data_IF_048048614683
#
_entry.id   IF_048048614683
#
_cell.length_a   1.000
_cell.length_b   1.000
_cell.length_c   1.000
_cell.angle_alpha   90.00
_cell.angle_beta   90.00
_cell.angle_gamma   90.00
#
_symmetry.space_group_name_H-M   'P 1'
#
loop_
_entity.id
_entity.type
_entity.pdbx_description
1 polymer ?
#
# COMPACT_ATOMS: atom_id res chain seq x y z
N UNK A 1 26.82 -54.84 -0.62
CA UNK A 1 26.26 -54.61 0.04
C UNK A 1 27.56 -53.84 1.50
N UNK A 2 26.81 -52.36 1.84
CA UNK A 2 27.67 -51.22 2.14
C UNK A 2 27.97 -51.61 3.39
N UNK A 3 29.13 -51.36 3.82
CA UNK A 3 29.61 -51.90 5.43
C UNK A 3 28.83 -51.46 6.70
N UNK A 4 28.15 -50.49 6.45
CA UNK A 4 27.42 -49.81 7.66
C UNK A 4 26.08 -50.62 7.91
N UNK A 5 25.86 -51.28 6.93
CA UNK A 5 24.56 -51.95 6.98
C UNK A 5 25.09 -53.88 7.68
N UNK A 6 26.18 -53.72 7.64
CA UNK A 6 26.49 -55.24 8.03
C UNK A 6 26.51 -54.59 9.67
N UNK A 7 27.16 -53.91 9.93
CA UNK A 7 27.00 -53.50 11.27
C UNK A 7 25.73 -53.27 12.47
N UNK A 8 24.99 -52.49 11.66
CA UNK A 8 23.63 -52.57 11.89
C UNK A 8 22.82 -54.11 12.21
N UNK A 9 23.53 -54.98 11.41
CA UNK A 9 22.66 -56.22 11.66
C UNK A 9 23.41 -56.80 12.35
N UNK A 10 24.68 -56.52 12.80
CA UNK A 10 25.72 -57.31 14.02
C UNK A 10 25.13 -56.30 15.66
N UNK A 11 24.61 -55.65 15.28
CA UNK A 11 24.28 -54.91 16.34
C UNK A 11 22.42 -55.25 17.06
N UNK A 12 22.34 -56.26 16.07
CA UNK A 12 20.47 -56.57 16.39
C UNK A 12 19.80 -56.05 15.89
N UNK A 13 20.01 -54.57 15.27
CA UNK A 13 18.71 -54.45 14.60
C UNK A 13 18.05 -54.91 13.25
N UNK A 14 16.85 -55.01 13.28
CA UNK A 14 15.97 -56.08 12.35
C UNK A 14 16.46 -55.10 11.10
N UNK A 15 16.09 -56.30 9.89
CA UNK A 15 16.81 -55.32 8.33
C UNK A 15 15.63 -54.64 8.11
N UNK A 16 14.20 -54.18 8.64
CA UNK A 16 13.02 -53.93 7.79
C UNK A 16 13.47 -52.48 8.73
N UNK A 17 14.62 -51.99 9.44
CA UNK A 17 14.47 -50.81 10.69
C UNK A 17 15.65 -49.52 9.95
N UNK A 18 16.62 -50.18 8.61
CA UNK A 18 17.75 -49.85 8.66
C UNK A 18 17.60 -49.06 7.81
N UNK A 19 17.22 -47.43 7.36
CA UNK A 19 17.17 -46.42 6.41
C UNK A 19 18.30 -46.20 6.32
N UNK A 20 18.92 -45.89 4.81
CA UNK A 20 20.30 -45.03 4.57
C UNK A 20 20.14 -43.89 5.49
N UNK A 21 21.79 -43.28 5.26
CA UNK A 21 21.46 -42.04 6.34
C UNK A 21 21.36 -40.98 5.11
N UNK A 22 20.59 -39.69 5.32
CA UNK A 22 20.13 -38.89 4.83
C UNK A 22 19.05 -38.76 4.81
N UNK A 23 17.97 -39.31 4.88
CA UNK A 23 16.42 -39.18 4.90
C UNK A 23 15.89 -38.71 6.70
N UNK A 24 16.80 -37.38 6.45
CA UNK A 24 15.91 -36.70 7.76
C UNK A 24 14.74 -36.14 7.16
N UNK A 25 13.43 -36.98 7.73
CA UNK A 25 12.27 -36.24 7.41
C UNK A 25 12.09 -34.70 7.54
N UNK A 26 12.43 -34.10 6.66
CA UNK A 26 12.07 -32.66 6.79
C UNK A 26 10.78 -32.34 7.63
N UNK A 27 10.63 -32.11 9.06
CA UNK A 27 9.50 -30.86 9.47
C UNK A 27 8.52 -30.95 8.46
N UNK A 28 7.21 -31.45 7.72
CA UNK A 28 5.92 -30.80 7.39
C UNK A 28 6.28 -29.57 7.36
N UNK A 29 5.99 -28.64 6.63
CA UNK A 29 5.71 -27.49 6.44
C UNK A 29 4.00 -27.50 7.36
N UNK A 30 3.45 -26.56 8.12
CA UNK A 30 2.20 -27.16 8.33
C UNK A 30 1.59 -26.34 6.83
N UNK A 31 0.20 -26.86 7.13
CA UNK A 31 -0.76 -26.44 5.57
C UNK A 31 -0.58 -25.00 5.77
N UNK A 32 -0.81 -24.38 4.88
CA UNK A 32 -1.28 -22.43 4.87
C UNK A 32 -2.38 -22.68 5.12
N UNK A 33 -2.53 -21.16 5.99
CA UNK A 33 -3.74 -21.29 6.51
C UNK A 33 -4.24 -19.68 5.81
N UNK A 34 -5.36 -19.25 5.27
CA UNK A 34 -5.88 -18.40 4.73
C UNK A 34 -6.81 -17.68 5.55
N UNK A 35 -6.38 -16.39 5.74
CA UNK A 35 -7.69 -15.45 6.37
C UNK A 35 -8.73 -15.14 5.97
N UNK A 36 -9.92 -15.67 5.83
CA UNK A 36 -10.92 -15.47 4.96
C UNK A 36 -12.09 -14.27 5.61
N UNK A 37 -11.83 -12.97 5.48
CA UNK A 37 -13.14 -12.05 5.25
C UNK A 37 -13.99 -12.07 4.52
N UNK A 38 -15.63 -12.47 4.84
CA UNK A 38 -16.88 -13.08 4.26
C UNK A 38 -16.90 -14.19 4.33
N UNK A 39 -17.74 -14.45 3.33
CA UNK A 39 -18.63 -15.75 4.52
C UNK A 39 -18.65 -17.20 3.53
N UNK A 40 -18.51 -18.50 3.64
CA UNK A 40 -19.76 -19.36 4.06
C UNK A 40 -21.05 -19.43 4.92
N UNK A 41 -21.16 -18.73 5.59
CA UNK A 41 -22.56 -18.00 6.21
C UNK A 41 -22.51 -16.36 6.73
N UNK A 42 -21.78 -15.61 6.57
CA UNK A 42 -22.22 -14.49 7.01
C UNK A 42 -20.59 -13.22 7.75
N UNK A 43 -19.55 -13.35 6.99
CA UNK A 43 -18.70 -11.80 7.60
C UNK A 43 -19.04 -10.99 7.19
N UNK A 44 -19.11 -9.84 7.62
CA UNK A 44 -19.11 -8.33 6.98
C UNK A 44 -18.46 -8.34 5.47
N UNK A 45 -19.42 -7.96 4.40
CA UNK A 45 -19.21 -7.89 2.89
C UNK A 45 -18.14 -6.84 3.17
N UNK A 46 -17.10 -6.71 1.82
CA UNK A 46 -16.45 -5.43 1.75
C UNK A 46 -18.00 -4.05 1.79
N UNK A 47 -17.66 -3.03 2.49
CA UNK A 47 -18.32 -1.81 2.03
C UNK A 47 -19.05 -1.71 0.73
N UNK A 48 -20.33 -1.24 0.80
CA UNK A 48 -20.51 -0.60 -0.63
C UNK A 48 -20.02 0.83 -1.17
N UNK A 49 -19.04 -0.02 -2.12
CA UNK A 49 -18.29 1.47 -2.73
C UNK A 49 -19.06 1.88 -3.39
N UNK A 50 -20.34 3.01 -3.52
CA UNK A 50 -20.92 3.52 -4.68
C UNK A 50 -19.92 4.42 -5.66
N UNK A 51 -20.12 4.08 -6.84
CA UNK A 51 -19.23 4.71 -8.06
C UNK A 51 -17.32 4.31 -7.95
N UNK A 52 -17.81 3.14 -7.18
CA UNK A 52 -15.76 2.21 -7.59
C UNK A 52 -16.25 1.03 -7.21
N UNK A 53 -14.89 0.02 -7.27
CA UNK A 53 -15.36 -1.13 -6.91
C UNK A 53 -13.93 -1.22 -5.49
N UNK A 54 -13.64 -2.37 -5.05
CA UNK A 54 -12.82 -2.69 -4.52
C UNK A 54 -12.06 -3.58 -5.58
N UNK A 55 -10.57 -3.20 -5.83
CA UNK A 55 -9.58 -4.50 -6.29
C UNK A 55 -8.68 -5.11 -4.91
N UNK A 56 -8.63 -6.58 -5.41
CA UNK A 56 -7.87 -7.55 -3.76
C UNK A 56 -6.77 -8.28 -4.40
N UNK A 57 -6.05 -8.09 -3.67
CA UNK A 57 -4.51 -8.78 -4.14
C UNK A 57 -4.26 -9.66 -2.75
N UNK A 58 -3.54 -11.05 -2.66
CA UNK A 58 -3.20 -11.74 -1.27
C UNK A 58 -1.72 -11.26 -1.32
N UNK A 59 -1.11 -11.91 -0.08
CA UNK A 59 0.47 -11.17 0.17
C UNK A 59 0.92 -12.27 1.43
N UNK A 60 1.65 -13.40 0.51
CA UNK A 60 2.05 -14.30 1.97
C UNK A 60 3.10 -13.44 3.05
N UNK A 61 2.51 -13.97 4.07
CA UNK A 61 3.73 -14.16 5.15
C UNK A 61 4.12 -15.15 5.79
N UNK A 62 5.30 -15.55 5.67
CA UNK A 62 5.45 -17.16 5.83
C UNK A 62 4.39 -17.99 5.58
N UNK A 63 3.77 -18.66 6.35
CA UNK A 63 2.66 -19.66 6.14
C UNK A 63 1.75 -18.83 6.30
N UNK A 64 1.24 -18.32 6.29
CA UNK A 64 -0.34 -17.55 6.13
C UNK A 64 -0.92 -16.18 5.01
N UNK A 65 -2.01 -16.25 4.65
CA UNK A 65 -2.16 -15.25 3.47
C UNK A 65 -2.74 -14.70 3.95
N UNK A 66 -2.94 -12.87 3.63
CA UNK A 66 -3.47 -11.97 4.16
C UNK A 66 -4.18 -11.45 3.12
N UNK A 67 -5.69 -11.18 2.80
CA UNK A 67 -5.91 -10.59 1.73
C UNK A 67 -6.24 -9.54 2.15
N UNK A 68 -6.21 -8.37 1.08
CA UNK A 68 -6.11 -7.09 0.76
C UNK A 68 -6.57 -6.35 -0.35
N UNK A 69 -7.32 -5.35 0.35
CA UNK A 69 -8.31 -4.74 -0.94
C UNK A 69 -8.33 -3.46 -0.99
N UNK A 70 -7.91 -2.34 -1.90
CA UNK A 70 -8.05 -1.43 -1.85
C UNK A 70 -9.08 -0.74 -3.00
N UNK A 71 -9.78 0.67 -2.60
CA UNK A 71 -10.67 1.31 -3.46
C UNK A 71 -10.33 1.71 -4.51
N UNK A 72 -11.19 1.46 -5.45
CA UNK A 72 -10.84 2.85 -7.01
C UNK A 72 -12.38 2.85 -7.11
N UNK A 73 -12.34 4.40 -7.54
CA UNK A 73 -13.28 4.70 -8.29
C UNK A 73 -13.15 4.47 -9.35
N UNK A 74 -14.43 4.72 -9.95
CA UNK A 74 -14.92 5.05 -11.67
C UNK A 74 -14.28 6.77 -11.88
N UNK A 75 -14.21 6.37 -13.05
CA UNK A 75 -13.71 8.10 -13.97
C UNK A 75 -13.93 9.09 -13.10
N UNK A 76 -13.88 10.32 -12.47
CA UNK A 76 -14.65 11.73 -12.32
C UNK A 76 -14.91 11.36 -10.66
N UNK A 77 -14.46 10.26 -9.94
CA UNK A 77 -14.51 9.79 -8.52
C UNK A 77 -12.89 9.61 -7.80
N UNK A 78 -12.99 10.29 -7.01
CA UNK A 78 -11.92 10.01 -6.18
C UNK A 78 -12.26 9.66 -4.50
N UNK A 79 -11.36 8.86 -3.88
CA UNK A 79 -11.61 8.83 -2.45
C UNK A 79 -10.89 10.20 -1.63
N UNK A 80 -11.18 10.26 -0.75
CA UNK A 80 -10.49 10.86 0.47
C UNK A 80 -9.27 10.42 0.86
N UNK A 81 -9.40 9.34 0.97
CA UNK A 81 -8.15 8.06 1.45
C UNK A 81 -7.64 6.82 0.56
N UNK A 82 -7.18 6.03 0.29
CA UNK A 82 -6.83 4.96 -0.46
C UNK A 82 -7.56 3.84 -0.38
N UNK A 83 -8.78 4.11 0.70
CA UNK A 83 -9.50 2.94 1.28
C UNK A 83 -9.18 1.68 1.20
N UNK A 84 -7.96 1.00 1.63
CA UNK A 84 -7.24 -0.06 1.64
C UNK A 84 -7.58 -0.48 2.98
N UNK A 85 -8.48 -2.13 2.87
CA UNK A 85 -8.64 -2.83 3.79
C UNK A 85 -8.03 -4.18 3.85
N UNK A 86 -7.63 -4.36 5.28
CA UNK A 86 -7.05 -5.96 5.21
C UNK A 86 -7.96 -6.66 5.87
N UNK A 87 -7.74 -8.19 5.84
CA UNK A 87 -9.03 -9.03 6.10
C UNK A 87 -7.24 -9.32 7.68
N UNK A 88 -8.44 -9.41 9.12
CA UNK A 88 -8.13 -9.25 9.89
C UNK A 88 -9.02 -10.35 10.55
N UNK A 89 -8.74 -11.81 11.90
CA UNK A 89 -9.37 -12.74 11.76
C UNK A 89 -11.06 -12.79 11.55
N UNK A 90 -11.34 -12.50 10.20
CA UNK A 90 -12.47 -11.97 9.51
C UNK A 90 -13.04 -10.70 9.15
N UNK A 91 -12.27 -9.95 10.05
CA UNK A 91 -12.78 -8.79 10.18
C UNK A 91 -12.29 -7.93 9.00
N UNK A 92 -12.53 -6.82 8.23
CA UNK A 92 -11.81 -5.99 7.62
C UNK A 92 -11.82 -5.12 8.17
N UNK A 93 -10.15 -4.81 8.52
CA UNK A 93 -10.04 -3.48 9.12
C UNK A 93 -8.76 -2.56 8.17
N UNK A 94 -8.85 -1.17 8.28
CA UNK A 94 -8.56 -0.15 7.53
C UNK A 94 -7.18 -0.17 7.65
N UNK A 95 -6.19 0.48 7.01
CA UNK A 95 -4.93 0.74 6.92
C UNK A 95 -4.52 1.53 6.06
N UNK A 96 -3.68 2.30 6.32
CA UNK A 96 -2.96 3.49 4.95
C UNK A 96 -1.77 2.45 4.67
N UNK A 97 -1.82 2.87 3.04
CA UNK A 97 -1.00 2.31 2.11
C UNK A 97 0.39 2.17 2.55
N UNK A 98 1.04 3.23 3.14
CA UNK A 98 2.65 3.66 3.30
C UNK A 98 2.89 2.62 4.62
N UNK A 99 1.63 2.42 5.35
CA UNK A 99 1.88 1.61 6.76
C UNK A 99 2.28 -0.23 5.73
N UNK A 100 1.36 -0.23 5.16
CA UNK A 100 1.25 -2.06 4.55
C UNK A 100 2.91 -2.28 3.52
N UNK A 101 2.80 -1.26 2.83
CA UNK A 101 4.32 -1.01 1.78
C UNK A 101 5.08 -1.22 3.12
N UNK A 102 5.57 -0.15 3.66
CA UNK A 102 6.82 -0.27 4.61
C UNK A 102 7.04 -1.62 5.46
N UNK A 103 5.35 -1.63 5.99
CA UNK A 103 5.63 -3.16 6.47
C UNK A 103 6.02 -4.50 5.65
N UNK A 104 5.72 -4.80 5.00
CA UNK A 104 5.88 -5.45 3.62
C UNK A 104 7.65 -5.31 3.28
N UNK A 105 8.34 -4.41 2.89
CA UNK A 105 9.19 -3.91 2.66
C UNK A 105 10.08 -4.03 3.51
N UNK A 106 9.54 -3.90 5.04
CA UNK A 106 11.14 -4.02 5.83
C UNK A 106 11.14 -5.69 6.15
N UNK A 107 9.67 -6.67 6.25
CA UNK A 107 9.40 -7.96 6.14
C UNK A 107 10.37 -8.60 4.76
N UNK A 108 10.52 -7.93 3.79
CA UNK A 108 11.30 -8.96 2.37
C UNK A 108 12.84 -7.78 2.28
N UNK A 109 13.12 -6.70 3.71
CA UNK A 109 14.50 -6.55 3.36
C UNK A 109 15.09 -7.40 4.56
N UNK A 110 14.55 -7.74 5.88
CA UNK A 110 14.96 -9.16 6.93
C UNK A 110 14.43 -10.90 6.16
N UNK A 111 14.35 -10.71 4.88
CA UNK A 111 14.21 -12.41 4.11
C UNK A 111 12.96 -12.99 5.13
N UNK A 112 12.26 -12.34 5.48
CA UNK A 112 10.71 -12.39 6.12
C UNK A 112 9.47 -12.88 5.36
N UNK A 113 9.40 -12.17 4.29
CA UNK A 113 8.68 -12.59 3.41
C UNK A 113 9.00 -12.66 1.90
N UNK A 114 9.12 -14.41 1.94
CA UNK A 114 9.83 -14.75 1.00
C UNK A 114 8.98 -14.51 -0.42
N UNK A 115 8.95 -13.63 -1.58
CA UNK A 115 8.11 -13.28 -2.49
C UNK A 115 7.81 -14.15 -3.07
N UNK A 116 6.57 -14.84 -2.96
CA UNK A 116 5.74 -15.65 -3.35
C UNK A 116 5.44 -15.18 -4.86
N UNK A 117 5.47 -13.47 -4.74
CA UNK A 117 4.96 -12.89 -5.72
C UNK A 117 5.03 -11.04 -5.30
N UNK A 118 6.29 -10.69 -5.77
CA UNK A 118 6.91 -10.04 -5.96
C UNK A 118 5.87 -8.64 -6.39
N UNK A 119 5.18 -8.64 -7.37
CA UNK A 119 4.04 -7.65 -7.65
C UNK A 119 2.81 -7.97 -7.32
N UNK A 120 2.47 -8.54 -6.26
CA UNK A 120 1.23 -8.26 -5.70
C UNK A 120 0.52 -7.03 -5.08
N UNK A 121 1.64 -6.25 -5.16
CA UNK A 121 1.16 -4.32 -4.74
C UNK A 121 1.48 -4.15 -5.64
N UNK A 122 1.75 -4.88 -6.74
CA UNK A 122 1.61 -3.77 -8.33
C UNK A 122 -0.08 -3.99 -8.87
N UNK A 123 -0.36 -5.21 -8.61
CA UNK A 123 -2.11 -5.70 -9.03
C UNK A 123 -2.61 -4.61 -7.94
N UNK A 124 -2.25 -3.82 -7.10
CA UNK A 124 -3.39 -3.12 -5.93
C UNK A 124 -3.08 -1.74 -6.77
N UNK A 125 -1.50 -1.47 -7.43
CA UNK A 125 -1.36 -0.56 -8.27
C UNK A 125 -0.65 0.47 -6.96
N UNK A 126 -0.32 -0.16 -6.37
CA UNK A 126 0.86 0.52 -5.20
C UNK A 126 2.17 0.00 -5.13
N UNK A 127 2.53 1.98 -4.99
CA UNK A 127 4.13 1.31 -5.07
C UNK A 127 4.90 0.53 -4.10
N UNK A 128 5.90 -0.17 -4.26
CA UNK A 128 6.87 -1.03 -3.26
C UNK A 128 7.89 -0.21 -2.61
N UNK A 129 7.44 0.58 -2.42
CA UNK A 129 8.52 1.47 -0.82
C UNK A 129 8.37 1.63 0.10
N UNK A 130 9.61 1.79 1.02
CA UNK A 130 9.70 1.58 2.52
C UNK A 130 10.06 3.45 2.61
N UNK A 131 9.14 3.95 3.92
CA UNK A 131 8.76 5.17 3.84
C UNK A 131 9.66 5.57 5.72
N UNK A 132 10.59 6.37 5.46
CA UNK A 132 11.58 6.68 6.34
C UNK A 132 10.89 6.31 8.01
N UNK A 133 9.69 7.49 7.87
CA UNK A 133 9.05 7.70 8.99
C UNK A 133 8.27 6.75 9.69
N UNK A 134 7.30 6.48 8.36
CA UNK A 134 6.58 4.95 9.03
C UNK A 134 7.17 3.54 9.80
N UNK A 135 8.75 3.77 9.05
CA UNK A 135 9.54 2.61 9.32
C UNK A 135 9.73 2.78 11.13
N UNK A 136 10.41 4.17 11.30
CA UNK A 136 10.44 4.39 12.39
C UNK A 136 9.02 4.46 13.03
N UNK A 137 8.08 4.50 12.80
CA UNK A 137 6.72 4.24 14.04
C UNK A 137 6.62 3.02 14.23
N UNK A 138 7.20 2.09 13.04
CA UNK A 138 6.80 0.52 12.67
C UNK A 138 7.90 -0.19 14.46
N UNK A 139 8.91 0.25 13.94
CA UNK A 139 9.80 0.36 14.82
C UNK A 139 10.26 0.31 16.20
N UNK A 140 9.19 1.46 16.34
CA UNK A 140 9.24 2.00 17.76
C UNK A 140 8.13 1.24 18.59
N UNK A 141 7.03 0.55 17.36
CA UNK A 141 5.64 0.06 18.23
C UNK A 141 6.01 -0.97 18.44
N UNK A 142 7.36 -2.10 17.73
CA UNK A 142 7.60 -3.41 18.26
C UNK A 142 8.69 -3.52 19.44
N UNK A 143 8.91 -2.25 19.86
CA UNK A 143 9.33 -1.77 21.79
C UNK A 143 10.84 -2.58 21.52
N UNK A 144 11.49 -2.62 20.65
CA UNK A 144 12.27 -3.08 20.42
C UNK A 144 13.96 -2.80 20.36
N UNK A 145 13.80 -1.49 20.11
CA UNK A 145 15.01 -0.57 19.88
C UNK A 145 15.43 0.32 21.13
N UNK A 146 16.52 -0.11 21.77
CA UNK A 146 17.36 0.30 22.93
C UNK A 146 17.72 1.82 22.53
N UNK A 147 17.57 2.46 21.23
CA UNK A 147 18.28 3.81 21.19
C UNK A 147 17.41 4.64 19.89
N UNK A 148 16.29 4.63 20.17
CA UNK A 148 15.38 5.59 18.89
C UNK A 148 15.53 6.51 18.21
N UNK A 149 16.77 7.34 19.09
CA UNK A 149 17.20 8.80 18.48
C UNK A 149 18.44 8.09 17.41
N UNK A 150 19.18 7.28 17.90
CA UNK A 150 20.09 6.57 16.94
C UNK A 150 19.68 6.08 15.59
N UNK A 151 18.18 5.55 15.87
CA UNK A 151 17.21 4.91 14.82
C UNK A 151 16.99 6.04 13.85
N UNK A 152 16.63 6.95 14.44
CA UNK A 152 15.84 7.93 13.58
C UNK A 152 17.00 8.69 12.77
N UNK A 153 18.16 8.84 13.77
CA UNK A 153 18.92 10.06 12.71
C UNK A 153 19.72 9.24 11.58
N UNK A 154 19.63 7.65 11.97
CA UNK A 154 20.30 6.74 10.61
C UNK A 154 19.29 6.45 9.42
N UNK A 155 17.80 6.41 9.90
CA UNK A 155 16.82 6.41 8.80
C UNK A 155 17.10 8.01 8.13
N UNK A 156 17.00 8.94 9.07
CA UNK A 156 17.07 10.21 8.09
C UNK A 156 18.72 9.90 7.12
N UNK A 157 19.50 9.62 7.22
CA UNK A 157 20.96 9.51 6.69
C UNK A 157 20.88 8.37 5.55
N UNK A 158 19.98 7.67 5.44
CA UNK A 158 19.95 6.69 4.23
C UNK A 158 18.52 6.60 3.79
N UNK A 159 17.92 7.68 4.23
CA UNK A 159 16.52 7.95 3.24
C UNK A 159 16.34 8.82 2.38
N UNK A 160 15.79 8.97 0.96
CA UNK A 160 16.03 10.27 0.28
C UNK A 160 14.65 10.28 0.14
N UNK A 161 14.23 11.94 -0.14
CA UNK A 161 12.80 11.94 0.01
C UNK A 161 11.93 11.24 1.07
N UNK A 162 12.00 10.89 2.11
CA UNK A 162 11.33 9.96 3.22
C UNK A 162 11.26 8.25 2.52
N UNK A 163 12.31 8.01 1.58
CA UNK A 163 12.07 6.45 0.68
C UNK A 163 13.06 6.24 1.10
N UNK A 164 13.27 4.74 1.61
CA UNK A 164 14.23 3.87 1.56
C UNK A 164 15.11 2.81 1.18
N UNK A 165 15.96 2.23 0.44
CA UNK A 165 16.38 1.26 -0.16
C UNK A 165 15.92 0.03 0.41
N UNK A 166 15.78 -1.27 -0.16
CA UNK A 166 15.64 -2.47 0.75
C UNK A 166 16.84 -2.90 0.89
N UNK A 167 18.36 -2.85 0.44
CA UNK A 167 19.23 -2.84 0.56
C UNK A 167 19.58 -2.30 2.15
N UNK A 168 19.57 -0.50 2.15
CA UNK A 168 20.08 0.04 3.03
C UNK A 168 19.21 -0.40 4.53
N UNK A 169 17.59 -0.52 4.21
CA UNK A 169 16.68 -0.73 5.19
C UNK A 169 17.47 -2.13 6.13
N UNK A 170 17.81 -3.13 5.30
CA UNK A 170 18.59 -4.55 5.27
C UNK A 170 20.00 -4.58 6.17
N UNK A 171 20.45 -3.24 5.80
CA UNK A 171 21.56 -2.92 6.38
C UNK A 171 21.36 -2.20 8.05
N UNK A 172 20.74 -1.56 8.12
CA UNK A 172 19.79 -1.01 9.55
C UNK A 172 19.36 -2.13 10.62
N UNK A 173 18.94 -2.99 9.85
CA UNK A 173 18.01 -4.25 10.87
C UNK A 173 19.75 -4.51 11.17
N UNK A 174 20.45 -5.16 10.50
CA UNK A 174 21.57 -5.99 10.88
C UNK A 174 22.16 -4.97 11.95
N UNK A 175 22.38 -3.85 11.56
CA UNK A 175 22.78 -3.00 12.95
C UNK A 175 22.24 -2.80 13.87
N UNK A 176 20.58 -2.14 13.98
CA UNK A 176 20.41 -2.43 15.34
C UNK A 176 20.37 -3.62 16.09
N UNK A 177 20.55 -4.83 15.36
CA UNK A 177 20.90 -5.71 16.62
C UNK A 177 20.32 -7.05 15.64
N UNK A 178 21.29 -8.47 15.75
CA UNK A 178 20.74 -9.43 15.22
C UNK A 178 19.37 -9.96 15.92
N UNK A 179 18.88 -9.61 16.93
CA UNK A 179 17.51 -9.69 17.77
C UNK A 179 16.64 -9.15 16.56
N UNK A 180 16.25 -7.86 16.21
CA UNK A 180 15.58 -7.29 15.19
C UNK A 180 15.75 -8.07 14.03
N UNK A 181 16.67 -9.09 13.45
CA UNK A 181 16.62 -9.63 12.42
C UNK A 181 15.76 -10.61 12.66
N UNK A 182 15.72 -11.68 13.74
CA UNK A 182 14.78 -12.49 14.55
C UNK A 182 13.79 -12.29 14.95
N UNK A 183 13.48 -10.78 15.36
CA UNK A 183 12.46 -10.48 15.48
C UNK A 183 11.61 -10.09 14.61
N UNK A 184 11.65 -9.13 13.22
CA UNK A 184 10.91 -9.17 11.91
C UNK A 184 10.47 -10.65 11.22
N UNK A 185 11.68 -11.50 11.66
CA UNK A 185 11.31 -12.87 11.48
C UNK A 185 10.09 -13.99 11.68
N UNK A 186 9.97 -13.19 13.26
CA UNK A 186 8.98 -13.67 13.55
C UNK A 186 7.75 -13.02 14.21
N UNK A 187 7.67 -11.85 13.15
CA UNK A 187 6.73 -10.40 13.58
C UNK A 187 5.65 -11.15 13.25
N UNK A 188 4.71 -11.37 14.19
CA UNK A 188 3.06 -11.80 13.69
C UNK A 188 2.80 -10.50 13.09
N UNK A 189 2.62 -10.66 11.72
CA UNK A 189 2.05 -9.35 10.65
C UNK A 189 0.77 -9.16 11.15
N UNK A 190 -0.65 -9.91 11.64
CA UNK A 190 -1.26 -9.68 11.85
C UNK A 190 -1.36 -8.69 13.41
N UNK A 191 -1.11 -9.25 14.46
CA UNK A 191 -0.36 -8.96 15.53
C UNK A 191 -0.33 -7.38 15.64
N UNK A 192 1.31 -7.15 14.99
CA UNK A 192 1.41 -5.80 14.11
C UNK A 192 0.33 -5.08 13.48
N UNK A 193 -0.27 -4.85 12.69
CA UNK A 193 -1.23 -4.38 12.12
C UNK A 193 -2.48 -4.38 12.92
N UNK A 194 -2.65 -5.59 13.73
CA UNK A 194 -3.88 -4.62 14.99
C UNK A 194 -3.26 -3.82 15.93
N UNK A 195 -2.27 -3.68 16.03
CA UNK A 195 -1.86 -2.41 17.29
C UNK A 195 -1.50 -1.26 16.68
N UNK A 196 -1.46 -1.25 15.42
CA UNK A 196 -1.18 0.03 14.37
C UNK A 196 -2.73 0.13 14.51
N UNK A 197 -2.81 0.98 15.37
CA UNK A 197 -4.53 2.06 14.94
C UNK A 197 -5.15 2.50 13.78
N UNK A 198 -5.43 2.08 12.59
CA UNK A 198 -5.66 2.47 11.32
C UNK A 198 -5.05 3.25 10.56
N UNK A 199 -3.68 4.27 11.20
CA UNK A 199 -3.04 5.08 10.74
C UNK A 199 -4.05 6.75 10.28
N UNK A 200 -5.25 6.61 10.99
CA UNK A 200 -6.02 7.78 10.30
C UNK A 200 -6.76 7.03 8.65
N UNK A 201 -6.71 6.13 8.49
CA UNK A 201 -7.35 5.25 7.11
C UNK A 201 -8.92 5.45 7.72
N UNK A 202 -9.70 5.76 6.69
CA UNK A 202 -10.98 5.65 6.78
C UNK A 202 -11.53 4.55 6.97
N UNK A 203 -12.67 3.88 7.92
CA UNK A 203 -13.58 2.94 8.04
C UNK A 203 -14.58 2.42 6.97
N UNK A 204 -14.72 3.49 6.72
CA UNK A 204 -15.40 3.64 5.33
C UNK A 204 -15.11 4.26 4.02
N UNK A 205 -14.88 3.72 3.27
CA UNK A 205 -14.02 4.56 1.75
C UNK A 205 -15.12 4.71 0.59
N UNK A 206 -15.45 6.37 0.85
CA UNK A 206 -16.32 6.67 -0.17
C UNK A 206 -15.90 7.35 -1.42
N UNK A 207 -15.89 7.18 -2.85
CA UNK A 207 -16.18 7.46 -3.89
C UNK A 207 -16.74 9.02 -4.00
N UNK A 208 -16.06 10.17 -3.53
CA UNK A 208 -16.77 11.82 -4.05
C UNK A 208 -16.72 11.87 -5.24
N UNK A 209 -17.31 12.37 -6.21
CA UNK A 209 -17.38 13.62 -7.53
C UNK A 209 -15.90 14.53 -7.21
N UNK A 210 -15.29 14.14 -8.51
CA UNK A 210 -13.86 15.30 -8.33
C UNK A 210 -14.12 16.60 -8.44
N UNK A 211 -14.01 17.23 -7.69
CA UNK A 211 -14.30 18.84 -7.70
C UNK A 211 -12.93 20.01 -8.27
N UNK A 212 -13.05 20.28 -8.92
CA UNK A 212 -12.20 21.29 -9.98
C UNK A 212 -12.44 22.33 -9.27
N UNK A 213 -11.01 23.15 -9.10
CA UNK A 213 -10.48 23.94 -8.29
C UNK A 213 -11.88 25.59 -8.89
N UNK A 214 -12.02 25.83 -7.97
CA UNK A 214 -12.66 27.22 -8.01
C UNK A 214 -11.66 28.47 -7.94
N UNK A 215 -10.25 28.67 -7.74
CA UNK A 215 -9.08 29.57 -7.91
C UNK A 215 -8.92 29.23 -9.31
N UNK A 216 -9.48 30.29 -10.08
CA UNK A 216 -9.10 31.01 -11.48
C UNK A 216 -8.44 32.00 -11.07
N UNK A 217 -6.98 31.57 -10.38
CA UNK A 217 -5.82 32.55 -10.31
C UNK A 217 -5.54 33.65 -10.99
N UNK A 218 -6.24 34.59 -11.40
CA UNK A 218 -6.02 35.75 -11.68
C UNK A 218 -6.24 35.79 -12.93
N UNK A 219 -7.55 35.18 -13.25
CA UNK A 219 -8.12 35.91 -14.58
C UNK A 219 -7.83 37.40 -14.81
N UNK A 220 -7.51 37.85 -15.68
CA UNK A 220 -7.19 39.07 -16.25
C UNK A 220 -8.33 39.73 -17.56
N UNK A 221 -8.81 40.28 -16.96
CA UNK A 221 -9.95 40.94 -18.03
C UNK A 221 -11.11 40.51 -17.87
N UNK A 222 -11.42 39.13 -16.97
CA UNK A 222 -12.87 38.72 -17.17
C UNK A 222 -12.87 38.10 -15.81
N UNK A 223 -14.06 37.47 -15.88
CA UNK A 223 -14.56 36.41 -14.90
C UNK A 223 -15.00 35.01 -15.73
N UNK A 224 -14.87 34.46 -14.78
CA UNK A 224 -15.25 32.53 -14.64
C UNK A 224 -16.67 32.58 -14.12
N UNK A 225 -17.77 31.97 -14.96
CA UNK A 225 -18.96 31.83 -14.55
C UNK A 225 -19.41 30.10 -14.64
N UNK A 226 -19.62 29.84 -12.94
CA UNK A 226 -19.80 28.20 -13.65
C UNK A 226 -21.33 28.16 -12.69
N UNK A 227 -22.11 27.21 -12.63
CA UNK A 227 -22.92 27.19 -11.84
C UNK A 227 -22.60 25.70 -10.72
N UNK A 228 -21.86 24.58 -11.33
CA UNK A 228 -20.85 23.79 -10.37
C UNK A 228 -19.80 23.43 -10.83
N UNK A 229 -18.73 23.14 -9.56
CA UNK A 229 -17.56 22.90 -10.57
C UNK A 229 -16.98 21.14 -10.32
N UNK A 230 -18.09 20.46 -10.24
CA UNK A 230 -17.93 18.74 -9.96
C UNK A 230 -17.49 18.34 -11.95
N UNK A 231 -16.88 17.12 -11.81
CA UNK A 231 -16.33 16.34 -12.86
C UNK A 231 -17.59 16.58 -14.39
N UNK A 232 -16.81 17.02 -15.31
CA UNK A 232 -18.12 17.26 -16.77
C UNK A 232 -18.52 18.31 -16.67
N UNK A 233 -18.96 19.28 -15.49
CA UNK A 233 -19.09 20.92 -15.26
C UNK A 233 -18.77 21.38 -16.12
N UNK A 234 -19.40 22.71 -16.81
CA UNK A 234 -18.92 23.62 -17.72
C UNK A 234 -18.97 24.97 -16.99
N UNK A 235 -17.74 25.18 -16.92
CA UNK A 235 -17.54 26.84 -16.88
C UNK A 235 -17.53 27.88 -17.93
N UNK A 236 -18.21 29.10 -17.76
CA UNK A 236 -17.74 30.23 -19.20
C UNK A 236 -17.21 31.05 -18.63
N UNK A 237 -16.07 31.14 -19.58
CA UNK A 237 -15.34 32.48 -19.67
C UNK A 237 -16.13 33.87 -20.24
N UNK A 238 -16.35 34.81 -18.97
CA UNK A 238 -16.88 36.26 -19.76
C UNK A 238 -15.56 36.96 -19.50
N UNK A 239 -14.99 37.73 -20.65
CA UNK A 239 -13.92 38.85 -21.03
C UNK A 239 -14.69 40.18 -20.30
N UNK A 240 -13.95 41.26 -20.00
CA UNK A 240 -14.25 42.58 -19.96
C UNK A 240 -14.43 43.66 -21.58
N UNK A 241 -14.85 44.07 -21.83
CA UNK A 241 -15.06 44.90 -22.97
C UNK A 241 -13.54 45.22 -23.43
N UNK A 242 -13.64 45.03 -24.95
CA UNK A 242 -12.40 44.86 -25.07
C UNK A 242 -11.45 43.92 -25.60
N UNK A 243 -12.01 42.53 -25.09
CA UNK A 243 -11.28 41.61 -24.83
C UNK A 243 -12.30 40.41 -25.11
N UNK A 244 -11.31 39.09 -25.98
CA UNK A 244 -12.37 37.97 -26.68
C UNK A 244 -11.82 36.91 -25.33
N UNK A 245 -12.80 36.06 -25.22
CA UNK A 245 -12.15 34.68 -24.67
C UNK A 245 -11.79 33.58 -25.34
N UNK A 246 -10.30 33.26 -24.94
CA UNK A 246 -9.38 32.18 -26.16
C UNK A 246 -10.13 30.84 -26.33
N UNK A 247 -11.02 30.58 -24.81
CA UNK A 247 -11.90 29.34 -24.33
C UNK A 247 -12.75 29.92 -23.94
N UNK A 248 -13.93 29.91 -24.56
CA UNK A 248 -15.11 30.67 -24.22
C UNK A 248 -16.11 29.53 -23.13
N UNK A 249 -15.33 28.17 -23.32
CA UNK A 249 -16.16 27.04 -22.07
C UNK A 249 -15.03 25.98 -22.06
N UNK A 250 -14.84 25.77 -20.51
CA UNK A 250 -14.31 24.96 -19.98
C UNK A 250 -14.93 23.81 -19.38
N UNK A 251 -13.81 22.67 -19.13
CA UNK A 251 -14.76 21.36 -18.81
C UNK A 251 -13.98 20.57 -17.78
N UNK A 252 -14.46 20.17 -16.64
CA UNK A 252 -13.73 20.04 -15.46
C UNK A 252 -13.48 18.56 -15.34
N UNK A 253 -11.82 18.50 -15.67
CA UNK A 253 -11.77 16.81 -15.92
C UNK A 253 -11.87 16.14 -14.87
N UNK A 254 -11.50 14.50 -14.91
CA UNK A 254 -11.05 13.90 -13.93
C UNK A 254 -9.88 13.86 -12.96
N UNK A 255 -8.84 14.73 -13.25
CA UNK A 255 -7.75 15.15 -12.46
C UNK A 255 -8.54 16.35 -11.83
N UNK A 256 -9.28 16.86 -11.63
CA UNK A 256 -9.65 18.23 -10.73
C UNK A 256 -9.34 19.00 -11.75
N UNK A 257 -8.81 19.23 -12.59
CA UNK A 257 -8.12 20.23 -13.39
C UNK A 257 -9.41 20.94 -14.39
N UNK A 258 -9.40 21.84 -14.63
CA UNK A 258 -9.96 22.43 -16.19
C UNK A 258 -9.64 22.41 -17.22
N UNK A 259 -10.28 21.61 -17.76
CA UNK A 259 -9.76 21.09 -19.42
C UNK A 259 -8.47 22.32 -20.34
N UNK A 260 -8.47 23.93 -19.96
CA UNK A 260 -8.16 24.35 -20.64
C UNK A 260 -7.71 25.98 -19.55
N UNK A 261 -6.85 26.59 -19.70
CA UNK A 261 -6.88 28.09 -18.71
C UNK A 261 -7.73 28.91 -19.30
N UNK A 262 -8.68 29.62 -18.20
CA UNK A 262 -9.84 30.86 -18.51
C UNK A 262 -8.40 32.12 -18.91
N UNK A 263 -8.72 32.18 -20.39
CA UNK A 263 -7.86 33.51 -20.83
C UNK A 263 -8.79 34.69 -21.35
N UNK A 264 -8.32 35.80 -21.35
CA UNK A 264 -8.97 36.76 -22.14
C UNK A 264 -7.89 37.84 -22.86
N UNK A 265 -8.20 37.59 -24.26
CA UNK A 265 -7.31 37.76 -25.19
C UNK A 265 -7.56 39.56 -26.11
N UNK A 266 -6.40 40.41 -25.61
CA UNK A 266 -7.35 41.91 -26.77
C UNK A 266 -7.85 41.54 -27.85
N UNK A 267 -9.02 42.30 -27.93
CA UNK A 267 -9.86 41.97 -29.14
C UNK A 267 -9.39 42.93 -29.89
N UNK A 268 -8.73 42.15 -30.96
CA UNK A 268 -8.32 43.28 -32.49
C UNK A 268 -9.38 43.91 -32.95
N UNK A 269 -9.41 45.16 -32.99
CA UNK A 269 -10.50 46.15 -33.33
C UNK A 269 -9.54 45.92 -35.01
N UNK A 270 -10.83 45.38 -35.65
CA UNK A 270 -10.08 45.33 -36.77
C UNK A 270 -10.80 46.75 -37.51
N UNK A 271 -9.97 47.93 -37.14
CA UNK A 271 -10.06 49.22 -38.37
C UNK A 271 -10.25 49.13 -39.63
N UNK A 272 -11.79 48.89 -40.15
CA UNK A 272 -12.04 48.79 -41.77
C UNK A 272 -12.20 50.32 -41.97
#
# INVERSE_FOLDING_TARGET
MQRWYRLALAGGRNASEIQPPGTVQQPALPPSVEELCGSTSLPESLPDLRHGNFSCAKIAHYNIYVRMCIAKCHVGYQTDDAGLLFCNRGRWAPIQPEVVLTLVGVGRAADTMPNTDPRALEYLGIPDEIYADVALNILVKLDYVPNLSIVDTYLDMISENNIIDFDMMRQLLIWVGPNIEHIVANLDFLDVLSRLETFGATRHPVCRTVVCSEDYENLAHGQVNSSTTTYMSEARVVCERGYLPRYPVLTCTASGQWDKPALCDPGRALFM
#
